data_IF_086185561053
#
_entry.id   IF_086185561053
#
_cell.length_a   1.000
_cell.length_b   1.000
_cell.length_c   1.000
_cell.angle_alpha   90.00
_cell.angle_beta   90.00
_cell.angle_gamma   90.00
#
_symmetry.space_group_name_H-M   'P 1'
#
loop_
_entity.id
_entity.type
_entity.pdbx_description
1 polymer ?
#
# COMPACT_ATOMS: atom_id res chain seq x y z
N UNK A 1 -31.48 -46.64 -35.16
CA UNK A 1 -30.68 -45.75 -35.33
C UNK A 1 -30.54 -44.56 -34.07
N UNK A 2 -29.74 -45.29 -32.95
CA UNK A 2 -29.44 -44.72 -31.66
C UNK A 2 -28.61 -43.20 -31.93
N UNK A 3 -29.54 -42.28 -31.22
CA UNK A 3 -29.34 -40.81 -30.84
C UNK A 3 -28.32 -40.87 -29.93
N UNK A 4 -26.75 -40.88 -30.00
CA UNK A 4 -25.54 -40.83 -29.07
C UNK A 4 -26.16 -39.15 -28.35
N UNK A 5 -26.56 -39.72 -26.98
CA UNK A 5 -26.70 -38.41 -26.23
C UNK A 5 -25.14 -37.69 -25.79
N UNK A 6 -24.90 -36.37 -26.52
CA UNK A 6 -23.80 -35.65 -25.89
C UNK A 6 -23.53 -35.96 -24.91
N UNK A 7 -22.63 -36.37 -23.91
CA UNK A 7 -22.23 -35.77 -22.33
C UNK A 7 -22.28 -34.81 -22.49
N UNK A 8 -22.38 -33.95 -21.14
CA UNK A 8 -22.36 -32.69 -21.00
C UNK A 8 -21.63 -33.03 -19.72
N UNK A 9 -20.39 -32.83 -19.36
CA UNK A 9 -19.40 -32.93 -18.41
C UNK A 9 -18.99 -31.37 -17.81
N UNK A 10 -19.85 -30.92 -16.59
CA UNK A 10 -19.49 -29.34 -15.79
C UNK A 10 -18.63 -29.96 -14.77
N UNK A 11 -17.31 -29.54 -14.86
CA UNK A 11 -16.28 -29.10 -13.43
C UNK A 11 -16.50 -27.69 -13.14
N UNK A 12 -16.49 -28.05 -11.72
CA UNK A 12 -16.77 -26.33 -11.13
C UNK A 12 -15.63 -25.99 -9.95
N UNK A 13 -15.08 -25.38 -10.09
CA UNK A 13 -14.24 -24.73 -8.35
C UNK A 13 -15.17 -24.51 -7.82
N UNK A 14 -15.15 -24.86 -5.96
CA UNK A 14 -15.42 -23.99 -5.05
C UNK A 14 -15.55 -22.65 -4.86
N UNK A 15 -16.35 -22.00 -4.83
CA UNK A 15 -16.27 -20.38 -4.47
C UNK A 15 -16.17 -20.18 -3.10
N UNK A 16 -14.96 -19.28 -3.07
CA UNK A 16 -14.52 -18.84 -1.76
C UNK A 16 -15.58 -17.57 -1.03
N UNK A 17 -16.07 -17.82 -0.75
CA UNK A 17 -17.47 -16.86 0.43
C UNK A 17 -16.88 -15.80 1.02
N UNK A 18 -16.05 -15.98 1.67
CA UNK A 18 -15.10 -14.76 2.82
C UNK A 18 -13.99 -14.37 2.43
N UNK A 19 -13.64 -13.12 2.54
CA UNK A 19 -12.21 -12.31 2.57
C UNK A 19 -11.42 -12.97 3.30
N UNK A 20 -10.65 -13.08 3.85
CA UNK A 20 -9.54 -13.10 5.12
C UNK A 20 -8.57 -12.10 4.98
N UNK A 21 -8.37 -10.76 5.49
CA UNK A 21 -6.92 -10.14 6.15
C UNK A 21 -6.96 -9.54 7.01
N UNK A 22 -5.63 -9.54 7.63
CA UNK A 22 -4.93 -9.03 8.63
C UNK A 22 -5.14 -7.36 8.11
N UNK A 23 -5.86 -6.59 9.42
CA UNK A 23 -5.65 -5.64 9.48
C UNK A 23 -5.48 -4.58 10.58
N UNK A 24 -4.99 -3.36 10.31
CA UNK A 24 -3.80 -2.64 11.76
C UNK A 24 -5.34 -2.88 12.56
N UNK A 25 -4.31 -3.27 13.83
CA UNK A 25 -4.49 -2.85 15.14
C UNK A 25 -4.97 -1.45 15.58
N UNK A 26 -5.95 -1.72 16.43
CA UNK A 26 -6.37 0.37 17.28
C UNK A 26 -5.03 0.47 18.03
N UNK A 27 -4.27 1.21 17.70
CA UNK A 27 -3.17 1.59 18.82
C UNK A 27 -1.90 1.73 18.38
N UNK A 28 -2.03 0.79 17.04
CA UNK A 28 -0.97 0.85 16.03
C UNK A 28 -0.16 2.05 15.64
N UNK A 29 1.01 2.06 15.96
CA UNK A 29 1.91 3.78 15.40
C UNK A 29 1.63 3.44 14.34
N UNK A 30 1.27 4.87 13.96
CA UNK A 30 1.50 5.16 12.38
C UNK A 30 3.00 5.47 12.10
N UNK A 31 3.98 5.18 10.86
CA UNK A 31 5.52 5.59 11.18
C UNK A 31 5.24 7.00 10.33
N UNK A 32 6.35 7.70 10.36
CA UNK A 32 7.04 8.80 9.72
C UNK A 32 8.06 8.44 8.85
N UNK A 33 7.58 8.86 7.97
CA UNK A 33 9.15 8.93 6.75
C UNK A 33 9.81 9.79 6.25
N UNK A 34 10.98 9.56 6.73
CA UNK A 34 12.06 11.18 5.97
C UNK A 34 12.68 10.64 4.99
N UNK A 35 12.57 11.12 4.06
CA UNK A 35 13.51 11.03 2.46
C UNK A 35 12.66 9.72 1.83
N UNK A 36 13.79 8.86 1.22
CA UNK A 36 12.89 7.88 0.50
C UNK A 36 13.50 6.54 1.15
N UNK A 37 11.97 5.82 1.53
CA UNK A 37 12.04 3.99 2.04
C UNK A 37 11.14 3.47 1.51
N UNK A 38 11.35 2.16 1.82
CA UNK A 38 10.39 1.01 1.32
C UNK A 38 9.56 0.52 2.44
N UNK A 39 8.53 0.49 2.58
CA UNK A 39 7.52 0.17 3.90
C UNK A 39 6.50 -0.70 3.26
N UNK A 40 5.93 -1.65 4.23
CA UNK A 40 4.86 -2.34 4.05
C UNK A 40 3.39 -1.64 4.57
N UNK A 41 2.53 -1.08 3.40
CA UNK A 41 0.86 -0.96 3.98
C UNK A 41 0.17 -2.16 4.56
N UNK A 42 -0.92 -1.21 5.63
CA UNK A 42 -1.58 -1.71 6.57
C UNK A 42 -2.78 -1.26 6.08
N UNK A 43 -3.52 -2.55 5.76
CA UNK A 43 -4.85 -2.52 5.73
C UNK A 43 -6.09 -2.27 6.37
N UNK A 44 -6.30 -0.65 6.29
CA UNK A 44 -7.07 0.13 7.42
C UNK A 44 -9.01 -0.13 6.96
N UNK A 45 -8.93 -0.61 5.81
CA UNK A 45 -9.99 -0.48 5.62
C UNK A 45 -10.19 -1.64 4.34
N UNK A 46 -11.39 -2.60 3.97
CA UNK A 46 -11.83 -3.45 2.96
C UNK A 46 -13.53 -3.81 3.17
N UNK A 47 -13.88 -3.65 1.77
CA UNK A 47 -15.09 -4.36 1.54
C UNK A 47 -15.22 -4.68 0.13
N UNK A 48 -16.44 -4.86 -0.08
CA UNK A 48 -17.35 -5.16 -1.63
C UNK A 48 -16.10 -6.26 -2.30
N UNK A 49 -16.26 -7.61 -1.38
CA UNK A 49 -15.42 -8.61 -1.96
C UNK A 49 -16.23 -9.30 -2.81
N UNK A 50 -16.09 -9.26 -4.15
CA UNK A 50 -16.48 -10.15 -5.52
C UNK A 50 -15.96 -11.20 -6.10
N UNK A 51 -16.95 -12.37 -6.50
CA UNK A 51 -16.09 -13.53 -7.30
C UNK A 51 -16.71 -13.03 -8.59
N UNK A 52 -16.16 -13.45 -9.58
CA UNK A 52 -15.98 -13.40 -10.83
C UNK A 52 -16.23 -14.78 -11.74
N UNK A 53 -17.00 -15.16 -12.16
CA UNK A 53 -17.38 -16.13 -12.63
C UNK A 53 -16.77 -16.09 -13.88
N UNK A 54 -15.37 -17.54 -14.60
CA UNK A 54 -15.22 -17.68 -15.83
C UNK A 54 -15.75 -19.15 -15.55
N UNK A 55 -16.18 -19.32 -17.88
CA UNK A 55 -16.32 -20.31 -17.92
C UNK A 55 -15.70 -20.48 -19.07
N UNK A 56 -15.00 -21.72 -18.95
CA UNK A 56 -14.46 -22.48 -20.19
C UNK A 56 -15.04 -23.67 -21.31
N UNK A 57 -15.21 -23.24 -21.72
CA UNK A 57 -16.23 -24.84 -22.96
C UNK A 57 -15.29 -25.22 -24.18
N UNK A 58 -14.58 -26.77 -23.49
CA UNK A 58 -14.00 -27.50 -24.59
C UNK A 58 -15.30 -28.78 -25.46
N UNK A 59 -14.91 -28.79 -26.74
CA UNK A 59 -15.40 -30.14 -27.34
C UNK A 59 -14.22 -30.46 -27.64
N UNK A 60 -14.51 -32.17 -27.40
CA UNK A 60 -13.45 -33.05 -27.95
C UNK A 60 -14.36 -34.09 -28.74
N UNK A 61 -13.40 -34.53 -29.75
CA UNK A 61 -13.71 -35.63 -30.74
C UNK A 61 -14.35 -34.44 -32.16
N UNK A 62 -13.95 -35.32 -32.92
CA UNK A 62 -14.52 -35.58 -34.42
C UNK A 62 -15.90 -35.93 -34.64
N UNK A 63 -17.27 -35.25 -34.84
CA UNK A 63 -18.57 -35.91 -35.29
C UNK A 63 -19.35 -35.70 -34.16
N UNK A 64 -18.90 -34.73 -33.39
CA UNK A 64 -20.16 -34.90 -32.19
C UNK A 64 -19.48 -35.11 -30.38
N UNK A 65 -18.68 -34.90 -30.13
CA UNK A 65 -17.97 -34.83 -29.20
C UNK A 65 -18.02 -34.81 -27.54
N UNK A 66 -17.51 -35.00 -26.48
CA UNK A 66 -17.79 -34.69 -25.48
C UNK A 66 -18.05 -33.37 -24.98
N UNK A 67 -18.77 -32.26 -24.60
CA UNK A 67 -18.89 -30.96 -24.14
C UNK A 67 -18.18 -30.88 -22.99
N UNK A 68 -17.04 -30.64 -22.69
CA UNK A 68 -16.62 -30.50 -21.10
C UNK A 68 -16.69 -28.34 -21.13
N UNK A 69 -17.54 -28.19 -19.79
CA UNK A 69 -17.10 -27.33 -18.80
C UNK A 69 -16.53 -26.94 -18.24
N UNK A 70 -15.55 -25.86 -17.64
CA UNK A 70 -14.75 -25.54 -16.46
C UNK A 70 -15.34 -24.61 -15.98
N UNK A 71 -15.75 -24.67 -14.79
CA UNK A 71 -16.05 -23.26 -13.94
C UNK A 71 -14.90 -22.70 -13.41
N UNK A 72 -14.02 -21.63 -13.15
CA UNK A 72 -13.61 -21.09 -12.21
C UNK A 72 -13.64 -19.85 -11.80
N UNK A 73 -13.00 -19.03 -10.58
CA UNK A 73 -13.21 -17.99 -9.73
C UNK A 73 -11.85 -16.87 -9.70
N UNK A 74 -12.28 -15.85 -10.10
CA UNK A 74 -11.14 -15.18 -9.55
C UNK A 74 -12.18 -13.91 -8.47
N UNK A 75 -11.24 -13.19 -7.73
CA UNK A 75 -11.73 -12.18 -6.93
C UNK A 75 -11.28 -10.99 -6.77
N UNK A 76 -12.29 -9.81 -6.67
CA UNK A 76 -11.78 -8.80 -6.13
C UNK A 76 -11.85 -7.94 -4.96
N UNK A 77 -11.87 -7.06 -4.55
CA UNK A 77 -12.06 -6.26 -2.98
C UNK A 77 -11.59 -4.59 -3.04
N UNK A 78 -12.70 -4.32 -2.88
CA UNK A 78 -11.61 -2.48 -2.46
C UNK A 78 -11.08 -2.47 -1.17
N UNK A 79 -10.34 -1.83 -1.34
CA UNK A 79 -9.15 -1.86 0.09
C UNK A 79 -8.27 -0.52 0.13
N UNK A 80 -8.40 -0.04 1.62
CA UNK A 80 -7.40 1.47 1.63
C UNK A 80 -6.56 0.86 2.78
N UNK A 81 -5.32 0.99 2.17
CA UNK A 81 -3.74 0.57 2.78
C UNK A 81 -3.20 1.99 3.07
N UNK A 82 -3.00 1.74 4.39
CA UNK A 82 -2.63 3.43 5.17
C UNK A 82 -0.72 3.14 4.98
N UNK A 83 0.31 4.20 4.68
CA UNK A 83 1.05 4.20 4.32
C UNK A 83 1.82 4.71 5.83
N UNK A 84 1.75 5.69 5.76
CA UNK A 84 2.56 6.40 6.96
C UNK A 84 2.07 8.04 7.61
N UNK A 85 2.45 9.09 8.20
CA UNK A 85 1.90 10.28 8.38
C UNK A 85 2.52 11.12 7.29
N UNK A 86 1.24 11.74 6.77
CA UNK A 86 1.25 12.78 5.37
C UNK A 86 1.51 14.29 6.36
N UNK A 87 2.05 15.28 4.90
CA UNK A 87 1.84 14.61 3.66
C UNK A 87 3.10 14.09 3.48
N UNK A 88 3.23 13.19 2.51
CA UNK A 88 4.31 12.48 1.72
C UNK A 88 4.79 13.77 -0.04
N UNK A 89 5.68 14.06 -0.04
CA UNK A 89 5.87 13.79 -1.32
C UNK A 89 5.35 13.23 -2.93
N UNK A 90 5.64 11.49 -2.32
CA UNK A 90 4.50 10.42 -2.91
C UNK A 90 5.14 9.56 -3.31
N UNK A 91 4.95 8.45 -3.99
CA UNK A 91 5.53 7.41 -4.20
C UNK A 91 6.04 6.83 -5.31
N UNK A 92 7.11 6.00 -5.12
CA UNK A 92 8.45 5.58 -6.48
C UNK A 92 7.85 4.60 -6.87
N UNK A 93 8.32 3.50 -6.50
CA UNK A 93 8.47 2.43 -6.69
C UNK A 93 7.37 1.47 -5.91
N UNK A 94 6.71 0.13 -6.05
CA UNK A 94 5.91 -0.14 -5.89
C UNK A 94 6.04 -2.14 -5.88
N UNK A 95 6.11 -2.75 -5.32
CA UNK A 95 6.48 -4.12 -5.12
C UNK A 95 5.32 -4.56 -4.61
N UNK A 96 4.64 -5.69 -5.76
CA UNK A 96 3.34 -6.57 -5.95
C UNK A 96 3.59 -7.62 -5.77
N UNK A 97 3.88 -8.43 -4.22
CA UNK A 97 4.49 -9.89 -4.27
C UNK A 97 6.33 -9.77 -4.61
N UNK A 98 6.58 -10.40 -5.76
CA UNK A 98 7.75 -10.30 -6.33
C UNK A 98 7.95 -9.56 -7.67
N UNK A 99 6.93 -8.94 -7.91
CA UNK A 99 6.79 -7.92 -9.03
C UNK A 99 6.98 -6.44 -8.70
N UNK A 100 7.82 -5.72 -9.95
CA UNK A 100 8.39 -4.28 -9.86
C UNK A 100 7.02 -3.99 -10.56
N UNK A 101 6.88 -2.64 -10.44
CA UNK A 101 6.11 -1.42 -10.90
C UNK A 101 7.03 -0.01 -10.66
N UNK A 102 6.83 1.18 -11.19
CA UNK A 102 7.14 2.18 -11.16
C UNK A 102 5.76 3.00 -10.96
N UNK A 103 5.05 3.72 -9.79
CA UNK A 103 4.13 4.84 -9.61
C UNK A 103 4.27 5.86 -10.55
N UNK A 104 2.63 6.32 -11.39
CA UNK A 104 1.74 5.46 -11.31
C UNK A 104 1.23 4.33 -12.58
N UNK A 105 1.28 3.43 -12.21
CA UNK A 105 0.98 2.13 -13.05
C UNK A 105 -0.58 1.76 -13.22
N UNK A 106 -1.41 1.36 -14.05
CA UNK A 106 -2.57 0.74 -14.38
C UNK A 106 -2.54 -0.74 -13.48
N UNK A 107 -1.26 -1.08 -13.75
CA UNK A 107 -1.32 -2.68 -13.24
C UNK A 107 -1.10 -2.24 -11.24
N UNK A 108 -0.68 -1.73 -10.79
CA UNK A 108 -0.95 -0.89 -9.22
C UNK A 108 -2.36 -1.45 -8.65
N UNK A 109 -3.69 -0.91 -9.92
CA UNK A 109 -5.10 -0.76 -9.59
C UNK A 109 -5.20 0.52 -8.34
N UNK A 110 -4.26 1.20 -7.87
CA UNK A 110 -4.26 1.57 -6.71
C UNK A 110 -4.33 3.35 -6.57
N UNK A 111 -4.81 4.24 -6.30
CA UNK A 111 -4.77 5.73 -6.44
C UNK A 111 -4.04 6.12 -5.09
N UNK A 112 -2.52 7.34 -5.25
CA UNK A 112 -2.38 7.56 -3.90
C UNK A 112 -2.80 8.75 -2.93
N UNK A 113 -3.11 9.06 -1.83
CA UNK A 113 -4.21 10.32 -1.11
C UNK A 113 -2.09 10.73 -0.23
N UNK A 114 -2.12 11.22 -0.43
CA UNK A 114 -0.77 11.91 0.26
C UNK A 114 -0.70 12.21 1.47
N UNK A 115 -1.83 12.29 2.33
CA UNK A 115 -1.91 12.71 3.51
C UNK A 115 -2.37 13.93 3.73
N UNK A 116 -2.70 14.94 2.76
CA UNK A 116 -2.93 16.27 2.97
C UNK A 116 -3.81 16.73 4.30
N UNK A 117 -4.01 17.75 4.22
CA UNK A 117 -4.79 18.69 5.95
C UNK A 117 -6.52 18.86 4.86
N UNK A 118 -6.48 19.00 3.45
CA UNK A 118 -7.44 18.94 2.32
C UNK A 118 -8.17 18.11 1.92
N UNK A 119 -7.55 16.81 2.40
CA UNK A 119 -7.78 15.20 1.63
C UNK A 119 -9.17 15.21 1.36
N UNK A 120 -9.41 14.71 0.43
CA UNK A 120 -10.90 13.94 0.73
C UNK A 120 -10.96 12.47 0.54
N UNK A 121 -11.96 12.40 0.91
CA UNK A 121 -12.45 10.78 0.99
C UNK A 121 -11.88 10.02 -0.29
N UNK A 122 -11.99 8.83 -0.61
CA UNK A 122 -11.90 8.21 -1.50
C UNK A 122 -13.09 7.88 -2.41
N UNK A 123 -13.59 8.39 -3.50
CA UNK A 123 -14.49 8.82 -4.54
C UNK A 123 -15.47 7.18 -4.19
N UNK A 124 -14.65 6.62 -4.78
CA UNK A 124 -15.98 4.84 -4.52
C UNK A 124 -16.41 4.80 -3.42
N UNK A 125 -15.50 5.23 -2.27
CA UNK A 125 -16.18 5.09 -0.59
C UNK A 125 -17.40 5.89 -0.75
N UNK A 126 -16.92 6.86 -0.72
CA UNK A 126 -18.16 7.90 -0.94
C UNK A 126 -19.68 7.81 -1.67
N UNK A 127 -19.20 7.34 -3.09
CA UNK A 127 -20.46 6.51 -3.71
C UNK A 127 -21.00 5.27 -3.33
N UNK A 128 -20.06 4.46 -2.80
CA UNK A 128 -20.94 2.83 -2.23
C UNK A 128 -21.09 2.39 -0.93
N UNK A 129 -20.20 3.58 0.01
CA UNK A 129 -20.02 3.34 1.55
C UNK A 129 -20.02 4.94 2.21
N UNK A 130 -21.18 5.79 1.96
CA UNK A 130 -21.10 7.09 2.19
C UNK A 130 -21.16 7.15 3.81
N UNK A 131 -21.37 6.03 4.68
CA UNK A 131 -20.90 6.03 6.12
C UNK A 131 -19.85 5.88 6.40
N UNK A 132 -19.28 5.19 5.84
CA UNK A 132 -17.62 4.84 5.68
C UNK A 132 -16.95 5.69 5.22
N UNK A 133 -17.24 6.94 4.54
CA UNK A 133 -16.05 7.53 3.77
C UNK A 133 -15.33 8.58 4.91
N UNK A 134 -14.37 8.55 4.74
CA UNK A 134 -13.43 8.83 5.61
C UNK A 134 -12.38 9.33 5.21
N UNK A 135 -12.04 10.73 5.06
CA UNK A 135 -10.48 11.50 4.33
C UNK A 135 -9.32 11.15 4.80
N UNK A 136 -9.28 10.35 6.05
CA UNK A 136 -7.99 10.12 6.75
C UNK A 136 -7.16 11.32 6.30
N UNK A 137 -7.01 12.41 6.80
CA UNK A 137 -6.58 13.37 6.55
C UNK A 137 -5.20 13.21 7.64
N UNK A 138 -3.79 14.14 7.36
CA UNK A 138 -2.37 13.68 8.08
C UNK A 138 -2.42 11.87 7.91
N UNK A 139 -2.84 11.32 7.48
CA UNK A 139 -2.44 10.16 6.46
C UNK A 139 -2.36 9.92 5.51
N UNK A 140 -1.06 9.41 4.80
CA UNK A 140 -0.61 9.24 3.27
C UNK A 140 -1.37 7.56 3.04
N UNK A 141 -1.85 6.87 2.00
CA UNK A 141 -2.55 5.86 1.58
C UNK A 141 -3.05 5.36 0.35
N UNK A 142 -2.91 4.06 0.07
CA UNK A 142 -2.99 3.54 -1.35
C UNK A 142 -4.77 2.88 -1.16
N UNK A 143 -5.38 3.92 -2.18
CA UNK A 143 -6.48 3.00 -2.28
C UNK A 143 -6.92 2.20 -3.36
N UNK A 144 -8.13 0.97 -3.32
CA UNK A 144 -8.14 0.60 -4.86
C UNK A 144 -8.76 -0.37 -5.01
N UNK A 145 -9.86 -0.87 -5.87
CA UNK A 145 -10.04 -2.47 -6.16
C UNK A 145 -9.27 -3.10 -6.36
N UNK A 146 -8.70 -4.17 -5.69
CA UNK A 146 -7.37 -4.79 -5.86
C UNK A 146 -7.54 -6.37 -6.50
N UNK A 147 -7.41 -6.59 -7.39
CA UNK A 147 -7.44 -8.29 -7.33
C UNK A 147 -6.78 -9.27 -6.54
N UNK A 148 -7.33 -10.03 -6.10
CA UNK A 148 -7.12 -11.34 -5.67
C UNK A 148 -6.57 -12.36 -5.92
N UNK A 149 -6.70 -12.29 -7.18
CA UNK A 149 -6.36 -14.00 -7.73
C UNK A 149 -7.34 -14.82 -7.78
N UNK A 150 -7.26 -16.09 -7.55
CA UNK A 150 -8.25 -17.45 -7.53
C UNK A 150 -7.97 -17.81 -6.12
N UNK A 151 -7.15 -17.36 -4.96
CA UNK A 151 -7.25 -17.67 -3.85
C UNK A 151 -8.08 -16.62 -3.28
N UNK A 152 -8.61 -15.27 -3.61
CA UNK A 152 -9.04 -14.50 -2.62
C UNK A 152 -8.26 -13.90 -1.36
N UNK A 153 -6.82 -13.84 -2.23
CA UNK A 153 -5.74 -13.71 -1.18
C UNK A 153 -4.78 -12.12 -1.80
N UNK A 154 -5.24 -11.16 -0.67
CA UNK A 154 -4.45 -10.02 -0.81
C UNK A 154 -3.41 -10.27 -1.21
N UNK A 155 -2.69 -9.66 -2.34
CA UNK A 155 -1.00 -9.77 -2.84
C UNK A 155 -0.37 -8.94 -1.56
N UNK A 156 0.90 -9.35 -1.36
CA UNK A 156 1.99 -8.07 -0.44
C UNK A 156 2.67 -7.23 -1.73
N UNK A 157 1.55 -5.98 -0.72
CA UNK A 157 1.96 -4.61 -1.20
C UNK A 157 3.52 -4.00 -0.57
N UNK A 158 4.45 -4.29 -0.98
CA UNK A 158 5.01 -2.73 -0.08
C UNK A 158 5.40 -1.65 -1.27
N UNK A 159 5.85 -0.34 -0.65
CA UNK A 159 6.00 0.98 -1.64
C UNK A 159 6.85 1.75 -1.06
N UNK A 160 7.58 2.41 -2.34
CA UNK A 160 8.81 3.11 -1.86
C UNK A 160 8.14 4.47 -1.88
N UNK A 161 8.34 5.36 -0.59
CA UNK A 161 7.74 6.37 -0.11
C UNK A 161 8.93 7.38 -0.56
N UNK A 162 8.50 8.65 -0.89
CA UNK A 162 9.31 9.69 -0.69
C UNK A 162 8.78 10.85 0.37
N UNK A 163 9.37 10.61 1.28
CA UNK A 163 8.93 11.19 2.67
C UNK A 163 8.77 12.74 2.81
N UNK A 164 9.38 13.03 3.84
CA UNK A 164 9.59 14.20 4.20
C UNK A 164 11.03 14.77 3.96
N UNK A 165 11.30 16.20 4.01
CA UNK A 165 12.71 16.65 3.99
C UNK A 165 13.59 16.18 2.91
N UNK A 166 13.22 15.98 1.82
CA UNK A 166 13.72 15.56 0.29
C UNK A 166 13.92 16.61 0.12
N UNK A 167 14.52 17.84 0.63
CA UNK A 167 14.66 19.09 -0.08
C UNK A 167 15.97 19.63 0.31
N UNK A 168 16.41 18.96 1.65
CA UNK A 168 17.59 19.03 2.67
C UNK A 168 18.52 18.06 2.33
N UNK A 169 18.69 17.48 1.27
CA UNK A 169 19.83 16.12 0.93
C UNK A 169 19.56 16.24 -0.37
N UNK A 170 19.63 15.19 -1.13
CA UNK A 170 20.15 15.10 -2.15
C UNK A 170 18.67 14.67 -3.26
N UNK A 171 17.71 14.92 -2.58
CA UNK A 171 16.48 14.64 -3.08
C UNK A 171 15.92 13.18 -2.84
N UNK A 172 16.76 12.01 -2.51
CA UNK A 172 16.63 10.85 -1.88
C UNK A 172 16.45 10.63 -0.14
N UNK A 173 17.60 10.84 0.06
CA UNK A 173 17.72 11.23 1.52
C UNK A 173 18.26 12.43 2.33
N UNK A 174 17.75 12.50 3.64
CA UNK A 174 17.63 13.86 4.16
C UNK A 174 19.30 13.82 4.98
N UNK A 175 20.00 15.23 5.36
CA UNK A 175 20.65 15.24 5.87
C UNK A 175 20.71 15.29 7.66
N UNK A 176 21.37 14.15 8.10
CA UNK A 176 21.07 14.32 9.65
C UNK A 176 20.89 15.47 10.33
N UNK A 177 21.47 16.18 10.27
CA UNK A 177 21.19 17.30 10.86
C UNK A 177 20.10 18.14 10.99
N UNK A 178 19.69 18.43 9.82
CA UNK A 178 18.16 18.66 9.37
C UNK A 178 17.35 17.53 9.99
N UNK A 179 17.05 16.50 9.81
CA UNK A 179 16.43 15.59 10.86
C UNK A 179 16.65 15.74 12.07
N UNK A 180 17.61 16.19 12.61
CA UNK A 180 17.73 16.19 14.48
C UNK A 180 17.00 17.49 14.70
N UNK A 181 16.86 18.66 14.11
CA UNK A 181 16.54 19.92 14.13
C UNK A 181 14.85 19.51 14.03
N UNK A 182 14.42 18.30 13.01
CA UNK A 182 12.76 18.39 12.69
C UNK A 182 12.61 17.76 13.87
N UNK A 183 13.27 16.24 14.22
CA UNK A 183 12.77 15.41 15.85
C UNK A 183 12.39 16.75 16.77
N UNK A 184 13.70 17.88 17.08
CA UNK A 184 13.96 18.68 17.96
C UNK A 184 12.81 19.51 17.82
N UNK A 185 11.79 19.73 16.92
CA UNK A 185 10.75 20.90 16.73
C UNK A 185 9.29 20.15 16.88
N UNK A 186 9.38 18.55 16.77
CA UNK A 186 7.97 18.01 16.65
C UNK A 186 7.71 17.87 18.17
N UNK A 187 8.92 17.52 18.87
CA UNK A 187 8.92 17.15 20.54
C UNK A 187 8.80 18.68 21.72
N UNK A 188 8.73 19.69 20.84
CA UNK A 188 8.98 21.25 21.31
C UNK A 188 9.92 21.80 21.80
N UNK A 189 11.35 21.61 21.56
CA UNK A 189 12.64 21.55 21.63
C UNK A 189 13.19 22.39 20.23
N UNK A 190 12.02 23.12 19.88
CA UNK A 190 12.93 23.77 18.79
C UNK A 190 14.18 24.83 19.16
N UNK A 191 13.59 25.64 20.03
CA UNK A 191 14.51 26.78 20.40
C UNK A 191 15.39 26.68 21.04
N UNK A 192 16.14 25.04 20.97
CA UNK A 192 17.27 24.72 21.66
C UNK A 192 18.29 25.20 20.87
N UNK A 193 19.02 26.10 21.04
CA UNK A 193 20.97 26.02 19.98
C UNK A 193 21.29 24.66 20.13
N UNK A 194 21.96 24.25 19.09
CA UNK A 194 22.50 22.92 19.06
C UNK A 194 23.86 22.91 18.78
N UNK A 195 25.13 23.92 19.66
CA UNK A 195 26.20 24.07 18.70
C UNK A 195 26.93 22.93 18.52
N UNK A 196 27.50 23.53 16.80
CA UNK A 196 27.95 22.93 15.67
C UNK A 196 27.22 21.83 14.95
N UNK A 197 25.86 22.43 14.91
CA UNK A 197 24.83 21.75 14.03
C UNK A 197 25.34 22.00 12.80
N UNK A 198 25.44 23.17 12.41
CA UNK A 198 25.88 23.60 11.05
C UNK A 198 26.79 23.07 10.57
N UNK A 199 28.09 23.36 11.18
CA UNK A 199 29.29 22.27 11.05
C UNK A 199 28.89 21.03 10.69
N UNK A 200 28.22 19.96 11.27
CA UNK A 200 28.27 18.47 10.89
C UNK A 200 27.10 18.41 10.21
N UNK A 201 25.92 19.70 9.59
CA UNK A 201 25.34 19.78 8.59
C UNK A 201 26.22 19.96 7.16
N UNK A 202 27.48 20.43 7.69
CA UNK A 202 28.30 20.92 6.17
C UNK A 202 29.04 19.17 5.85
N UNK A 203 29.79 18.89 6.88
CA UNK A 203 30.11 17.45 7.34
C UNK A 203 29.80 16.19 6.42
N UNK A 204 28.69 16.24 6.43
CA UNK A 204 27.61 15.33 6.28
C UNK A 204 27.34 15.62 4.54
N UNK A 205 27.13 17.07 4.11
CA UNK A 205 27.11 17.04 2.49
C UNK A 205 28.08 16.80 2.23
N UNK A 206 29.62 17.17 2.63
CA UNK A 206 30.48 17.00 1.68
C UNK A 206 31.06 15.12 1.72
N UNK A 207 30.49 14.97 3.14
CA UNK A 207 31.39 13.18 2.89
C UNK A 207 29.94 12.86 2.42
N UNK A 208 29.10 13.08 1.99
CA UNK A 208 27.64 12.18 1.26
C UNK A 208 27.18 11.28 2.24
N UNK A 209 27.07 11.76 3.67
CA UNK A 209 26.74 11.13 4.61
C UNK A 209 25.00 11.59 4.84
N UNK A 210 24.26 10.83 3.97
CA UNK A 210 23.00 11.37 3.78
C UNK A 210 22.23 9.88 4.60
N UNK A 211 20.69 10.37 5.10
CA UNK A 211 19.62 9.14 5.95
C UNK A 211 18.31 9.31 5.06
N UNK A 212 17.99 7.60 4.91
CA UNK A 212 16.39 7.80 4.88
C UNK A 212 16.01 6.46 6.13
N UNK A 213 14.90 7.13 6.55
CA UNK A 213 14.78 6.58 8.18
C UNK A 213 12.83 6.17 7.72
N UNK A 214 12.36 4.92 8.15
CA UNK A 214 10.74 5.18 8.97
C UNK A 214 11.18 5.58 10.31
N UNK A 215 10.58 6.26 10.82
CA UNK A 215 10.11 6.18 12.14
C UNK A 215 9.46 5.65 13.09
N UNK A 216 9.17 4.94 13.85
CA UNK A 216 8.21 4.63 14.76
C UNK A 216 7.73 5.29 16.08
N UNK A 217 7.52 6.31 16.10
CA UNK A 217 7.30 6.79 17.55
C UNK A 217 7.53 5.85 18.74
N UNK A 218 7.12 5.15 19.10
CA UNK A 218 7.16 3.90 20.22
C UNK A 218 8.23 3.88 20.36
N UNK A 219 9.58 3.54 19.24
CA UNK A 219 10.98 3.67 19.22
C UNK A 219 11.43 4.26 19.59
N UNK A 220 11.16 5.37 18.95
CA UNK A 220 11.86 7.14 19.16
C UNK A 220 12.01 7.15 20.79
N UNK A 221 10.92 7.31 21.80
CA UNK A 221 10.38 7.33 23.05
C UNK A 221 11.74 6.52 24.08
N UNK A 222 12.34 5.27 23.16
CA UNK A 222 13.58 4.56 23.85
C UNK A 222 14.83 4.87 23.48
N UNK A 223 15.10 5.80 21.88
CA UNK A 223 16.12 6.47 21.52
C UNK A 223 16.06 7.53 22.03
N UNK A 224 15.24 8.28 22.69
CA UNK A 224 15.41 9.61 23.66
C UNK A 224 16.21 9.47 24.49
N UNK A 225 15.87 8.27 25.39
CA UNK A 225 16.32 7.69 26.58
C UNK A 225 17.51 7.25 26.45
N UNK A 226 17.92 6.73 25.42
CA UNK A 226 19.52 6.13 25.66
C UNK A 226 21.04 7.04 25.21
N UNK A 227 20.39 8.23 25.00
CA UNK A 227 21.39 9.41 24.80
C UNK A 227 21.71 10.21 25.85
#
# INVERSE_FOLDING_TARGET
>A
MGLFKTANVVSRADKISNFTVSTAEYGSAVMEVLGTTRISGNVIYYDDFTAHEHRETQRSGKGGGVKSTTITYTYTAAVIMGLCEGPIAGIGRVWIDKELYYYPSSKIGMTLFSGTADQTPWAYVVGKHPEKALPYTGLAYMAGVVDLGNNASLPNFNFEIKGKLLNTGDGVDVNPADYIRYILDKVGLGEVEIVGLDNYRRYCQQADLLISTPSDYTTQAAFALSV
#
